data_IF_087862491726
#
_entry.id   IF_087862491726
#
_cell.length_a   1.000
_cell.length_b   1.000
_cell.length_c   1.000
_cell.angle_alpha   90.00
_cell.angle_beta   90.00
_cell.angle_gamma   90.00
#
_symmetry.space_group_name_H-M   'P 1'
#
loop_
_entity.id
_entity.type
_entity.pdbx_description
1 polymer ?
#
# COMPACT_ATOMS: atom_id res chain seq x y z
N UNK A 1 0.14 -8.69 -1.64
CA UNK A 1 -0.97 -7.65 -1.33
C UNK A 1 -0.27 -8.13 0.38
N UNK A 2 0.43 -6.93 1.24
CA UNK A 2 0.84 -7.11 2.43
C UNK A 2 0.36 -5.61 3.26
N UNK A 3 -1.29 -5.31 2.67
CA UNK A 3 -1.81 -4.00 3.29
C UNK A 3 -2.41 -4.26 4.57
N UNK A 4 -2.87 -5.45 5.13
CA UNK A 4 -3.82 -5.89 6.15
C UNK A 4 -2.52 -6.37 7.29
N UNK A 5 -1.31 -7.02 6.61
CA UNK A 5 -0.22 -6.85 7.44
C UNK A 5 0.31 -5.43 7.95
N UNK A 6 0.61 -4.30 7.28
CA UNK A 6 1.04 -3.27 7.54
C UNK A 6 0.29 -2.80 8.22
N UNK A 7 -0.78 -2.77 8.30
CA UNK A 7 -2.00 -1.94 9.34
C UNK A 7 -1.81 -2.50 10.57
N UNK A 8 -2.24 -3.93 10.97
CA UNK A 8 -1.46 -4.42 11.96
C UNK A 8 -0.85 -4.32 12.70
N UNK A 9 0.49 -4.22 12.22
CA UNK A 9 1.23 -3.99 12.73
C UNK A 9 2.42 -2.82 13.22
N UNK A 10 1.49 -1.47 12.28
CA UNK A 10 1.65 -0.08 12.82
C UNK A 10 0.67 0.07 14.08
N UNK A 11 -0.62 -1.05 13.96
CA UNK A 11 -1.66 -0.41 14.99
C UNK A 11 -1.11 -1.24 16.34
N UNK A 12 -0.77 -2.52 15.92
CA UNK A 12 -0.11 -3.34 17.34
C UNK A 12 1.40 -2.38 18.05
N UNK A 13 1.94 -1.71 16.82
CA UNK A 13 2.93 -0.89 17.61
C UNK A 13 2.80 0.14 18.35
N UNK A 14 2.02 0.87 17.67
CA UNK A 14 2.03 2.55 18.03
C UNK A 14 0.55 2.76 18.23
N UNK A 15 -0.90 2.05 18.05
CA UNK A 15 -1.88 2.25 18.36
C UNK A 15 -2.29 2.20 20.60
N UNK A 16 -3.42 2.99 20.74
CA UNK A 16 -3.31 2.99 22.40
C UNK A 16 -4.66 3.47 22.48
N UNK A 17 -4.97 2.09 23.49
CA UNK A 17 -6.87 2.36 23.53
C UNK A 17 -6.88 3.83 24.24
N UNK A 18 -8.39 4.06 24.35
CA UNK A 18 -9.01 5.54 24.18
C UNK A 18 -8.11 6.77 24.10
N UNK A 19 -7.18 6.40 23.14
CA UNK A 19 -6.50 7.89 22.54
C UNK A 19 -6.73 7.76 20.69
N UNK A 20 -7.99 8.35 20.39
CA UNK A 20 -8.41 7.96 18.72
C UNK A 20 -7.53 8.46 17.75
N UNK A 21 -6.26 9.88 18.61
CA UNK A 21 -6.07 10.37 17.44
C UNK A 21 -4.36 9.74 17.41
N UNK A 22 -3.67 9.40 18.03
CA UNK A 22 -2.62 8.04 18.22
C UNK A 22 -3.09 6.71 17.19
N UNK A 23 -4.09 6.46 17.57
CA UNK A 23 -4.73 5.05 16.77
C UNK A 23 -5.15 5.52 15.37
N UNK A 24 -5.51 6.08 15.06
CA UNK A 24 -6.00 6.80 13.38
C UNK A 24 -4.30 7.25 12.95
N UNK A 25 -2.96 7.84 13.66
CA UNK A 25 -2.08 8.51 12.68
C UNK A 25 -1.33 6.76 12.90
N UNK A 26 -1.46 5.94 13.67
CA UNK A 26 -0.40 4.32 13.56
C UNK A 26 -1.46 3.68 12.37
N UNK A 27 -2.89 3.50 12.05
CA UNK A 27 -3.69 2.97 11.08
C UNK A 27 -3.02 3.69 9.76
N UNK A 28 -2.98 5.13 9.62
CA UNK A 28 -2.87 6.04 9.00
C UNK A 28 -1.15 5.63 8.03
N UNK A 29 -0.67 5.86 8.98
CA UNK A 29 0.81 5.37 8.81
C UNK A 29 1.32 3.80 8.21
N UNK A 30 0.47 2.36 8.81
CA UNK A 30 0.58 1.36 8.05
C UNK A 30 -0.25 1.24 6.48
N UNK A 31 -0.64 2.34 6.74
CA UNK A 31 -1.39 2.30 4.76
C UNK A 31 -0.70 2.94 3.94
N UNK A 32 0.34 3.62 4.90
CA UNK A 32 1.36 4.59 3.76
C UNK A 32 2.30 3.25 2.67
N UNK A 33 2.82 2.75 2.91
CA UNK A 33 4.12 1.44 2.39
C UNK A 33 2.64 1.60 0.77
N UNK A 34 1.78 1.13 1.35
CA UNK A 34 0.58 0.55 0.05
C UNK A 34 0.06 2.02 -0.77
N UNK A 35 0.22 2.99 -0.49
CA UNK A 35 -0.32 3.85 -1.25
C UNK A 35 -0.17 4.60 -2.52
N UNK A 36 1.24 4.06 -2.85
CA UNK A 36 1.50 4.03 -4.13
C UNK A 36 1.10 3.06 -5.14
N UNK A 37 0.95 1.62 -4.65
CA UNK A 37 -0.26 0.41 -4.95
C UNK A 37 -1.06 0.67 -5.63
N UNK A 38 -2.45 1.34 -4.39
CA UNK A 38 -3.29 2.16 -4.88
C UNK A 38 -3.87 3.45 -5.68
N UNK A 39 -2.94 4.48 -6.06
CA UNK A 39 -2.83 5.06 -6.85
C UNK A 39 -2.42 4.44 -8.34
N UNK A 40 -1.28 3.96 -8.64
CA UNK A 40 -1.03 3.00 -9.65
C UNK A 40 -2.25 1.68 -10.35
N UNK A 41 -2.38 1.30 -9.38
CA UNK A 41 -4.41 0.11 -9.56
C UNK A 41 -5.36 1.21 -10.38
N UNK A 42 -5.61 2.43 -9.07
CA UNK A 42 -6.49 3.33 -9.02
C UNK A 42 -6.30 4.34 -11.14
N UNK A 43 -5.08 4.24 -11.28
CA UNK A 43 -4.85 5.10 -12.60
C UNK A 43 -4.95 4.20 -13.71
N UNK A 44 -4.35 3.44 -13.35
CA UNK A 44 -4.19 1.79 -14.56
C UNK A 44 -5.92 1.34 -14.78
N UNK A 45 -6.79 1.67 -14.02
CA UNK A 45 -8.34 1.31 -13.85
C UNK A 45 -9.20 2.24 -14.57
N UNK A 46 -8.97 3.09 -13.81
CA UNK A 46 -10.08 4.42 -13.84
C UNK A 46 -9.82 5.22 -14.73
N UNK A 47 -8.65 5.31 -15.00
CA UNK A 47 -8.12 6.47 -15.89
C UNK A 47 -7.42 6.32 -17.22
N UNK A 48 -6.81 4.86 -17.36
CA UNK A 48 -6.25 4.05 -18.28
C UNK A 48 -7.35 3.16 -19.31
N UNK A 49 -8.51 2.72 -18.16
CA UNK A 49 -9.14 2.14 -18.41
C UNK A 49 -8.88 0.22 -18.91
N UNK A 50 -7.59 0.03 -18.78
CA UNK A 50 -6.62 -1.17 -18.60
C UNK A 50 -7.25 -2.25 -18.06
N UNK A 51 -7.68 -3.44 -18.60
CA UNK A 51 -8.38 -4.43 -17.64
C UNK A 51 -7.79 -4.85 -16.21
N UNK A 52 -8.50 -5.51 -15.59
CA UNK A 52 -8.31 -5.67 -14.31
C UNK A 52 -7.28 -7.37 -14.10
N UNK A 53 -7.43 -8.03 -15.01
CA UNK A 53 -6.60 -9.22 -15.08
C UNK A 53 -5.04 -8.84 -15.90
N UNK A 54 -5.20 -7.61 -16.92
CA UNK A 54 -3.66 -7.59 -17.22
C UNK A 54 -3.29 -6.86 -16.10
N UNK A 55 -3.45 -5.50 -15.56
CA UNK A 55 -3.42 -4.99 -14.52
C UNK A 55 -2.57 -6.26 -13.19
N UNK A 56 -4.12 -7.01 -12.79
CA UNK A 56 -2.96 -7.83 -11.77
C UNK A 56 -2.36 -8.92 -12.34
N UNK A 57 -2.71 -9.62 -12.90
CA UNK A 57 -1.88 -10.43 -14.29
C UNK A 57 -0.54 -10.06 -14.38
N UNK A 58 -0.48 -9.07 -15.14
CA UNK A 58 0.97 -8.70 -15.71
C UNK A 58 1.47 -7.28 -15.10
N UNK A 59 0.68 -6.20 -14.73
CA UNK A 59 1.59 -4.56 -14.46
C UNK A 59 2.42 -5.08 -12.86
N UNK A 60 1.26 -5.51 -11.77
CA UNK A 60 1.96 -5.77 -10.72
C UNK A 60 2.81 -6.79 -10.86
N UNK A 61 3.86 -7.68 -11.58
CA UNK A 61 4.76 -8.19 -12.41
C UNK A 61 5.60 -7.75 -12.57
N UNK A 62 5.61 -6.55 -13.27
CA UNK A 62 6.81 -6.03 -14.29
C UNK A 62 7.62 -5.53 -13.23
N UNK A 63 8.87 -5.40 -14.08
CA UNK A 63 10.05 -4.97 -13.51
C UNK A 63 9.48 -3.79 -12.87
N UNK A 64 8.78 -2.59 -13.74
CA UNK A 64 8.34 -1.33 -13.39
C UNK A 64 7.59 -1.12 -12.23
N UNK A 65 6.87 -1.78 -11.86
CA UNK A 65 5.81 -1.94 -10.94
C UNK A 65 6.81 -2.75 -9.75
N UNK A 66 7.10 -3.66 -9.64
CA UNK A 66 8.57 -4.26 -8.73
C UNK A 66 9.29 -3.02 -7.96
N UNK A 67 9.83 -2.26 -9.12
CA UNK A 67 10.99 -1.57 -8.83
C UNK A 67 10.26 -0.01 -7.65
N UNK A 68 8.99 0.22 -8.01
CA UNK A 68 8.04 1.17 -7.27
C UNK A 68 7.73 0.39 -5.72
N UNK A 69 7.30 -0.74 -5.87
CA UNK A 69 6.98 -1.58 -5.10
C UNK A 69 8.14 -1.84 -3.67
N UNK A 70 9.07 -2.10 -4.51
CA UNK A 70 10.55 -2.17 -3.53
C UNK A 70 10.99 -1.03 -2.65
N UNK A 71 10.92 0.14 -3.08
CA UNK A 71 10.99 1.22 -2.86
C UNK A 71 9.72 1.53 -1.61
N UNK A 72 9.08 1.34 -1.83
CA UNK A 72 7.52 1.50 -0.73
C UNK A 72 7.74 0.42 0.36
N UNK A 73 7.87 -0.35 0.30
CA UNK A 73 8.16 -1.96 1.16
C UNK A 73 9.45 -1.75 1.74
N UNK A 74 10.38 -1.05 1.39
CA UNK A 74 11.43 -1.05 2.13
C UNK A 74 12.11 -0.20 3.02
N UNK A 75 12.04 -0.09 4.18
CA UNK A 75 12.61 0.46 5.68
C UNK A 75 13.54 1.34 5.43
N UNK A 76 14.90 0.57 4.24
CA UNK A 76 16.08 1.20 3.96
C UNK A 76 16.18 1.57 2.27
N UNK A 77 16.80 2.29 1.75
CA UNK A 77 16.57 2.27 0.27
C UNK A 77 18.58 2.55 0.29
#
# INVERSE_FOLDING_TARGET
MNTPAHVIFAAAAFARPFDRRRTVAAVAGGLAPDLSLYVMVGVSLYLLGLDPGYVFGTLCFSDAWQRVFRIDNSFLV
#
